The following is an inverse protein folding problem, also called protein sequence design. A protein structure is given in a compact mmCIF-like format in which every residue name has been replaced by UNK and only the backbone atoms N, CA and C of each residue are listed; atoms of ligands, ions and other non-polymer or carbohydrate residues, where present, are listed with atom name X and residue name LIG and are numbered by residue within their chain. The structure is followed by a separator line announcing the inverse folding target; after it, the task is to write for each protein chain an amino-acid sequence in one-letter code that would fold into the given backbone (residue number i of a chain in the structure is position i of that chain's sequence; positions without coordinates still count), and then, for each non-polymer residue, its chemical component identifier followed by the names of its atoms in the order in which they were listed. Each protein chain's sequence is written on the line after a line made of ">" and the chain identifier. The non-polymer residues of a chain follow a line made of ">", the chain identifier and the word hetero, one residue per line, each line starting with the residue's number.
data_IF_465135070407
#
_entry.id   IF_465135070407
#
_cell.length_a   1.000
_cell.length_b   1.000
_cell.length_c   1.000
_cell.angle_alpha   90.00
_cell.angle_beta   90.00
_cell.angle_gamma   90.00
#
_symmetry.space_group_name_H-M   'P 1'
#
loop_
_entity.id
_entity.type
_entity.pdbx_description
1 polymer ?
#
# COMPACT_ATOMS: atom_id res chain seq x y z
N UNK A 1 -21.02 -7.69 22.74
CA UNK A 1 -20.21 -8.06 21.75
C UNK A 1 -19.48 -6.87 20.76
N UNK A 2 -18.46 -6.78 21.19
CA UNK A 2 -18.05 -5.47 19.81
C UNK A 2 -17.60 -6.22 18.28
N UNK A 3 -18.08 -5.85 17.35
CA UNK A 3 -17.88 -5.96 16.36
C UNK A 3 -16.86 -5.04 15.41
N UNK A 4 -16.15 -5.65 15.11
CA UNK A 4 -15.14 -4.77 14.27
C UNK A 4 -15.07 -4.75 12.48
N UNK A 5 -14.98 -3.63 12.39
CA UNK A 5 -14.77 -3.17 10.35
C UNK A 5 -13.69 -3.22 10.41
N UNK A 6 -12.32 -4.26 9.73
CA UNK A 6 -10.99 -4.06 9.22
C UNK A 6 -11.04 -3.83 7.87
N UNK A 7 -10.42 -2.15 7.80
CA UNK A 7 -10.28 -1.68 6.04
C UNK A 7 -8.65 -1.99 5.89
N UNK A 8 -8.58 -3.45 4.89
CA UNK A 8 -7.38 -3.47 4.66
C UNK A 8 -6.84 -3.50 3.18
N UNK A 9 -5.91 -4.51 2.97
CA UNK A 9 -5.43 -4.84 1.42
C UNK A 9 -3.97 -5.08 1.65
N UNK A 10 -3.41 -4.85 2.51
CA UNK A 10 -1.97 -5.31 3.26
C UNK A 10 -1.71 -6.33 3.90
N UNK A 11 -0.06 -7.22 4.04
CA UNK A 11 -0.32 -8.31 5.02
C UNK A 11 -0.39 -8.18 6.12
N UNK A 12 -0.34 -7.15 6.94
CA UNK A 12 -0.62 -6.67 8.47
C UNK A 12 -1.98 -6.75 8.55
N UNK A 13 -2.84 -6.52 7.39
CA UNK A 13 -4.34 -6.71 7.89
C UNK A 13 -4.58 -7.45 7.40
N UNK A 14 -4.23 -8.30 6.64
CA UNK A 14 -4.37 -9.83 6.47
C UNK A 14 -4.20 -10.92 7.72
N UNK A 15 -3.02 -10.70 8.15
CA UNK A 15 -1.96 -11.59 9.62
C UNK A 15 -3.05 -10.91 10.54
N UNK A 16 -4.17 -9.41 10.72
CA UNK A 16 -5.28 -9.18 11.42
C UNK A 16 -6.16 -10.17 11.41
N UNK A 17 -6.78 -9.62 10.13
CA UNK A 17 -8.20 -10.86 9.79
C UNK A 17 -8.20 -11.84 10.08
N UNK A 18 -6.67 -12.81 9.84
CA UNK A 18 -7.08 -14.20 10.49
C UNK A 18 -7.44 -14.26 11.79
N UNK A 19 -7.08 -13.57 12.55
CA UNK A 19 -7.59 -13.67 14.12
C UNK A 19 -8.56 -13.27 14.58
N UNK A 20 -9.46 -12.67 13.71
CA UNK A 20 -10.92 -12.28 13.42
C UNK A 20 -11.96 -13.71 13.41
N UNK A 21 -12.82 -13.40 14.54
CA UNK A 21 -14.52 -14.47 14.21
C UNK A 21 -15.80 -13.69 13.27
N UNK A 22 -15.98 -14.76 13.32
CA UNK A 22 -17.04 -14.63 12.34
C UNK A 22 -18.34 -13.53 12.00
N UNK A 23 -18.62 -12.99 13.26
CA UNK A 23 -19.32 -11.65 13.35
C UNK A 23 -18.39 -10.27 13.11
N UNK A 24 -17.20 -10.31 12.65
CA UNK A 24 -16.29 -9.28 12.09
C UNK A 24 -16.37 -9.10 10.91
N UNK A 25 -16.18 -8.11 10.36
CA UNK A 25 -15.90 -7.86 8.50
C UNK A 25 -14.22 -7.23 8.38
N UNK A 26 -13.62 -7.82 7.25
CA UNK A 26 -12.07 -7.68 6.34
C UNK A 26 -13.18 -7.10 5.26
N UNK A 27 -12.45 -5.66 4.55
CA UNK A 27 -13.01 -5.00 3.75
C UNK A 27 -11.82 -4.46 2.84
N UNK A 28 -12.19 -5.12 1.62
CA UNK A 28 -11.31 -4.88 0.75
C UNK A 28 -11.44 -4.14 -0.40
N UNK A 29 -10.61 -3.42 -1.44
CA UNK A 29 -10.86 -2.78 -2.36
C UNK A 29 -11.06 -3.24 -4.03
N UNK A 30 -10.56 -4.50 -3.53
CA UNK A 30 -10.86 -6.01 -4.42
C UNK A 30 -9.98 -5.53 -5.88
N UNK A 31 -8.75 -5.06 -5.55
CA UNK A 31 -7.40 -4.56 -6.47
C UNK A 31 -6.82 -5.90 -6.78
N UNK A 32 -6.49 -6.97 -5.30
CA UNK A 32 -5.87 -8.11 -5.29
C UNK A 32 -6.12 -9.17 -5.40
N UNK A 33 -5.97 -10.29 -5.07
CA UNK A 33 -6.67 -12.00 -4.05
C UNK A 33 -7.01 -11.47 -3.19
N UNK A 34 -8.91 -11.85 -3.34
CA UNK A 34 -9.57 -12.20 -2.03
C UNK A 34 -9.09 -13.33 -1.08
N UNK A 35 -8.76 -13.26 -0.38
CA UNK A 35 -8.88 -14.62 0.69
C UNK A 35 -9.83 -15.27 0.81
N UNK A 36 -10.01 -16.55 1.13
CA UNK A 36 -11.34 -17.41 0.74
C UNK A 36 -11.14 -18.29 2.30
N UNK A 37 -9.88 -17.95 2.84
CA UNK A 37 -9.80 -19.34 3.99
C UNK A 37 -9.93 -18.01 5.08
N UNK A 38 -10.77 -16.97 5.70
CA UNK A 38 -11.17 -16.68 6.72
C UNK A 38 -11.98 -16.89 7.35
N UNK A 39 -12.10 -16.86 8.63
CA UNK A 39 -13.05 -17.02 9.45
C UNK A 39 -14.25 -15.85 9.57
N UNK A 40 -13.61 -14.54 9.68
CA UNK A 40 -14.29 -13.31 8.97
C UNK A 40 -15.27 -13.14 8.34
N UNK A 41 -16.23 -12.34 8.34
CA UNK A 41 -16.54 -11.65 6.74
C UNK A 41 -15.42 -11.19 5.70
N UNK A 42 -15.56 -11.60 4.90
CA UNK A 42 -15.08 -10.99 3.92
C UNK A 42 -15.69 -10.15 2.84
N UNK A 43 -15.11 -8.54 2.76
CA UNK A 43 -16.34 -7.78 1.91
C UNK A 43 -15.63 -6.79 0.42
N UNK A 44 -15.86 -7.55 -0.84
CA UNK A 44 -14.99 -6.34 -1.69
C UNK A 44 -16.33 -5.31 -2.17
N UNK A 45 -15.27 -4.20 -2.20
CA UNK A 45 -16.04 -2.90 -3.12
C UNK A 45 -15.80 -2.32 -2.48
N UNK A 46 -16.35 -0.73 -2.98
CA UNK A 46 -16.02 0.62 -1.73
C UNK A 46 -17.49 0.84 -1.01
N UNK A 47 -17.35 2.04 -0.48
CA UNK A 47 -18.76 2.29 0.72
C UNK A 47 -18.93 3.49 -0.30
N UNK A 48 -18.73 4.08 -1.39
CA UNK A 48 -19.36 5.13 -1.54
C UNK A 48 -18.88 6.96 -0.76
N UNK A 49 -17.91 6.69 -0.45
CA UNK A 49 -17.40 7.67 0.15
C UNK A 49 -17.73 7.67 1.81
N UNK A 50 -17.79 8.67 3.08
CA UNK A 50 -17.61 8.47 4.05
C UNK A 50 -19.01 8.57 4.50
N UNK A 51 -19.50 8.81 4.19
CA UNK A 51 -21.05 8.77 4.48
C UNK A 51 -22.03 7.03 4.05
N UNK A 52 -21.60 6.80 3.65
CA UNK A 52 -21.99 5.56 2.59
C UNK A 52 -21.07 4.61 3.77
N UNK A 53 -19.79 4.83 3.55
CA UNK A 53 -18.85 4.13 5.24
C UNK A 53 -19.69 3.98 6.43
N UNK A 54 -19.80 5.35 6.83
CA UNK A 54 -20.98 5.16 8.30
C UNK A 54 -22.28 4.80 8.03
N UNK A 55 -22.80 4.47 6.85
CA UNK A 55 -24.29 3.81 6.87
C UNK A 55 -24.04 2.58 7.13
N UNK A 56 -22.97 2.04 6.14
CA UNK A 56 -22.52 0.42 6.19
C UNK A 56 -22.52 0.19 8.12
N UNK A 57 -21.35 1.18 8.58
CA UNK A 57 -20.70 1.08 10.23
C UNK A 57 -22.21 0.53 10.74
N UNK A 58 -23.34 1.65 10.82
CA UNK A 58 -24.96 1.64 11.53
C UNK A 58 -25.45 0.03 11.19
N UNK A 59 -25.36 -0.12 9.85
CA UNK A 59 -26.27 -1.23 9.54
C UNK A 59 -26.02 -2.57 9.85
N UNK A 60 -25.02 -2.51 9.70
CA UNK A 60 -24.05 -3.29 10.36
C UNK A 60 -23.44 -3.85 12.39
N UNK A 61 -24.01 -2.85 13.23
CA UNK A 61 -23.68 -2.74 13.98
C UNK A 61 -22.40 -2.89 14.45
N UNK A 62 -21.51 -2.10 13.58
CA UNK A 62 -19.37 -1.80 14.20
C UNK A 62 -19.76 -1.14 14.92
N UNK A 63 -18.71 -1.54 15.81
CA UNK A 63 -18.28 -0.93 17.02
C UNK A 63 -17.02 0.17 17.24
N UNK A 64 -16.43 -0.88 16.25
CA UNK A 64 -14.58 -0.56 16.26
C UNK A 64 -14.74 -0.44 14.67
N UNK A 65 -13.91 0.26 14.02
CA UNK A 65 -13.20 1.10 12.35
C UNK A 65 -11.82 0.65 12.89
N UNK A 66 -11.38 -0.38 12.02
CA UNK A 66 -9.56 -0.68 11.85
C UNK A 66 -9.15 -0.04 10.39
N UNK A 67 -8.19 1.04 10.46
CA UNK A 67 -8.00 0.95 9.57
C UNK A 67 -6.34 0.88 8.99
N UNK A 68 -5.97 -0.63 8.73
CA UNK A 68 -4.87 -0.81 8.09
C UNK A 68 -4.77 -0.99 6.84
N UNK A 69 -5.27 -0.14 6.01
CA UNK A 69 -4.78 -0.04 4.58
C UNK A 69 -3.51 0.45 3.77
N UNK A 70 -3.09 0.52 3.29
CA UNK A 70 -1.47 0.75 2.58
C UNK A 70 -1.64 2.16 2.82
N UNK A 71 -0.08 2.62 3.11
CA UNK A 71 -0.04 4.21 3.42
C UNK A 71 0.04 5.22 2.44
N UNK A 72 -0.42 4.90 1.19
CA UNK A 72 -0.87 5.53 0.18
C UNK A 72 -2.43 5.96 0.24
N UNK A 73 -2.79 4.90 0.32
CA UNK A 73 -4.63 4.82 0.39
C UNK A 73 -5.52 5.70 1.17
N UNK A 74 -4.70 7.45 0.89
CA UNK A 74 -5.01 8.44 2.28
C UNK A 74 -6.31 8.54 1.65
N UNK A 75 -7.18 8.18 0.50
CA UNK A 75 -8.77 8.29 0.57
C UNK A 75 -9.41 7.86 1.37
N UNK A 76 -9.26 6.50 1.53
CA UNK A 76 -9.79 5.55 2.08
C UNK A 76 -9.56 5.58 3.52
N UNK A 77 -8.68 5.81 4.36
CA UNK A 77 -8.33 6.21 5.76
C UNK A 77 -8.75 8.06 5.96
N UNK A 78 -9.03 8.84 5.23
CA UNK A 78 -9.63 9.74 5.20
C UNK A 78 -10.87 9.62 5.29
N UNK A 79 -11.98 8.72 4.45
CA UNK A 79 -13.29 8.63 4.86
C UNK A 79 -13.46 7.52 5.90
N UNK A 80 -12.74 6.51 6.26
CA UNK A 80 -12.79 5.72 7.61
C UNK A 80 -12.38 6.67 8.88
N UNK A 81 -12.03 7.84 9.11
CA UNK A 81 -12.08 8.66 9.91
C UNK A 81 -13.24 9.48 10.02
N UNK A 82 -13.40 9.65 8.81
CA UNK A 82 -14.60 10.79 9.19
C UNK A 82 -16.07 10.07 9.05
N UNK A 83 -16.58 8.69 8.86
CA UNK A 83 -17.24 7.67 8.85
C UNK A 83 -16.98 7.22 9.87
N UNK A 84 -16.35 6.69 10.95
CA UNK A 84 -16.00 6.61 12.43
C UNK A 84 -16.76 8.01 13.44
N UNK A 85 -16.29 8.91 12.96
CA UNK A 85 -16.96 10.16 13.33
C UNK A 85 -18.06 10.14 13.44
N UNK A 86 -18.87 10.11 12.31
CA UNK A 86 -20.41 10.21 12.49
C UNK A 86 -20.83 9.12 12.70
N UNK A 87 -20.61 8.07 12.95
CA UNK A 87 -21.26 6.97 13.23
C UNK A 87 -21.13 6.87 14.70
N UNK A 88 -20.42 7.56 15.52
CA UNK A 88 -20.27 7.64 16.79
C UNK A 88 -18.94 6.62 17.38
N UNK A 89 -18.56 6.06 16.77
CA UNK A 89 -17.38 4.57 17.00
C UNK A 89 -16.12 4.85 16.93
N UNK A 90 -14.94 4.30 17.85
CA UNK A 90 -13.67 4.60 18.15
C UNK A 90 -13.02 4.30 16.55
N UNK A 91 -12.58 5.55 15.81
CA UNK A 91 -11.57 4.71 14.96
C UNK A 91 -9.72 4.33 15.20
N UNK A 92 -9.71 3.49 14.80
CA UNK A 92 -7.67 2.88 15.22
C UNK A 92 -7.30 2.34 13.69
N UNK A 93 -6.46 2.52 13.94
CA UNK A 93 -5.32 2.37 12.70
C UNK A 93 -3.90 2.16 13.04
N UNK A 94 -3.54 0.87 12.04
CA UNK A 94 -1.68 0.25 12.14
C UNK A 94 -1.20 1.35 10.69
N UNK A 95 -0.48 2.11 11.29
CA UNK A 95 0.52 2.53 9.87
C UNK A 95 2.32 1.82 10.46
N UNK A 96 2.19 1.54 9.32
CA UNK A 96 3.37 0.90 9.59
C UNK A 96 4.68 1.88 9.20
N UNK A 97 5.42 2.46 10.20
CA UNK A 97 6.62 3.08 9.42
C UNK A 97 7.18 2.84 8.37
N UNK A 98 7.83 4.55 8.08
CA UNK A 98 8.91 4.43 6.44
C UNK A 98 9.84 3.89 6.83
N UNK A 99 10.65 3.40 5.37
CA UNK A 99 11.90 3.00 5.56
C UNK A 99 12.66 4.51 5.71
N UNK A 100 13.55 3.89 5.98
CA UNK A 100 14.65 4.96 5.86
C UNK A 100 15.81 5.03 5.59
N UNK A 101 16.76 6.70 4.31
CA UNK A 101 17.63 5.75 3.73
C UNK A 101 18.86 6.09 4.35
N UNK A 102 19.45 4.95 3.75
CA UNK A 102 20.77 4.71 4.85
C UNK A 102 22.12 5.21 4.02
N UNK A 103 23.03 4.84 4.60
CA UNK A 103 24.34 5.19 3.79
C UNK A 103 24.44 4.65 2.42
N UNK A 104 24.58 5.74 1.25
CA UNK A 104 24.70 5.00 0.31
C UNK A 104 23.73 4.77 -0.38
N UNK A 105 22.83 5.63 -0.46
CA UNK A 105 21.33 5.64 -0.92
C UNK A 105 21.29 6.84 -1.35
N UNK A 106 20.76 6.67 -2.32
CA UNK A 106 20.77 8.27 -3.48
C UNK A 106 19.20 8.00 -3.64
N UNK A 107 18.41 8.52 -2.36
CA UNK A 107 17.07 9.04 -2.60
C UNK A 107 16.98 10.49 -2.76
N UNK A 108 15.36 10.34 -4.08
CA UNK A 108 15.10 11.97 -4.37
C UNK A 108 13.58 11.51 -4.32
N UNK A 109 13.33 12.22 -2.94
CA UNK A 109 12.06 12.93 -2.55
C UNK A 109 11.12 13.70 -3.91
N UNK A 110 10.03 12.78 -4.41
CA UNK A 110 8.99 13.81 -5.26
C UNK A 110 7.59 13.86 -5.08
N UNK A 111 6.81 15.20 -4.49
CA UNK A 111 5.96 15.06 -3.93
C UNK A 111 4.45 14.61 -4.81
N UNK A 112 4.99 14.39 -5.88
CA UNK A 112 3.46 14.48 -7.15
C UNK A 112 4.08 13.58 -8.21
N UNK A 113 3.29 13.35 -9.28
CA UNK A 113 3.41 12.98 -10.68
C UNK A 113 4.06 13.96 -11.45
N UNK A 114 3.61 14.77 -11.62
CA UNK A 114 4.36 16.02 -12.30
C UNK A 114 6.18 16.27 -11.90
N UNK A 115 6.05 16.36 -10.69
CA UNK A 115 7.33 16.49 -9.95
C UNK A 115 8.36 14.93 -10.55
N UNK A 116 7.52 14.35 -10.31
CA UNK A 116 8.20 12.24 -10.45
C UNK A 116 8.54 12.75 -11.91
N UNK A 117 7.71 13.06 -12.71
CA UNK A 117 8.27 13.32 -14.55
C UNK A 117 9.14 14.03 -14.91
N UNK A 118 9.40 14.94 -14.22
CA UNK A 118 10.54 16.16 -14.35
C UNK A 118 11.74 15.69 -13.76
N UNK A 119 11.89 15.02 -12.80
CA UNK A 119 12.91 14.09 -12.12
C UNK A 119 13.67 12.66 -13.02
N UNK A 120 12.55 12.34 -13.67
CA UNK A 120 12.44 11.06 -14.44
C UNK A 120 13.26 11.66 -15.59
N UNK A 121 13.30 12.36 -16.60
CA UNK A 121 13.39 13.11 -17.64
C UNK A 121 15.36 12.58 -17.98
N UNK A 122 16.33 12.77 -16.70
CA UNK A 122 17.39 12.41 -17.26
C UNK A 122 17.85 10.93 -17.63
N UNK A 123 17.32 10.34 -16.86
CA UNK A 123 16.95 8.43 -17.23
C UNK A 123 16.58 8.29 -18.19
N UNK A 124 16.47 6.18 -18.68
CA UNK A 124 16.71 5.91 -20.26
C UNK A 124 15.66 4.82 -19.49
N UNK A 125 15.93 3.84 -18.74
CA UNK A 125 15.42 3.08 -17.96
C UNK A 125 15.15 2.98 -17.12
N UNK A 126 13.79 3.01 -16.85
CA UNK A 126 12.70 3.39 -15.78
C UNK A 126 12.59 2.01 -14.77
N UNK A 127 12.35 1.82 -13.59
CA UNK A 127 11.44 0.27 -13.53
C UNK A 127 10.71 1.18 -12.09
N UNK A 128 9.40 1.27 -12.45
CA UNK A 128 8.13 1.69 -11.90
C UNK A 128 7.46 0.28 -11.02
N UNK A 129 7.72 0.83 -9.61
CA UNK A 129 7.06 -0.31 -8.50
C UNK A 129 6.05 0.44 -8.41
N UNK A 130 5.21 1.24 -8.60
CA UNK A 130 3.62 1.64 -8.68
C UNK A 130 2.46 1.05 -8.92
N UNK A 131 2.59 -0.35 -9.39
CA UNK A 131 1.15 -0.77 -9.69
C UNK A 131 0.84 -0.64 -11.28
N UNK A 132 -0.05 0.10 -11.68
CA UNK A 132 -0.81 -0.02 -12.74
C UNK A 132 -0.70 1.58 -12.85
N UNK A 133 -0.22 2.07 -12.31
CA UNK A 133 -0.79 3.68 -12.22
C UNK A 133 0.24 4.30 -13.46
N UNK A 134 1.56 4.24 -13.77
CA UNK A 134 2.14 4.29 -15.24
C UNK A 134 1.39 4.30 -16.40
N UNK A 135 0.79 2.83 -16.43
CA UNK A 135 -0.34 2.68 -17.40
C UNK A 135 -1.42 4.31 -17.86
N UNK A 136 -1.23 5.01 -17.30
CA UNK A 136 -2.25 6.19 -17.33
C UNK A 136 -1.98 7.20 -17.69
N UNK A 137 -0.69 7.52 -17.47
CA UNK A 137 0.32 8.40 -17.86
C UNK A 137 1.23 8.27 -19.05
N UNK A 138 0.70 7.44 -20.55
CA UNK A 138 2.15 7.29 -21.03
C UNK A 138 2.37 8.08 -21.73
N UNK A 139 1.47 9.70 -21.67
CA UNK A 139 1.94 10.58 -22.80
C UNK A 139 3.14 11.65 -22.06
N UNK A 140 3.02 11.14 -20.56
CA UNK A 140 3.83 11.95 -20.08
C UNK A 140 5.43 11.41 -19.77
N UNK A 141 5.27 10.20 -20.25
CA UNK A 141 6.91 9.36 -20.13
C UNK A 141 7.66 9.71 -21.01
N UNK A 142 8.75 10.29 -20.82
CA UNK A 142 9.41 10.60 -21.78
C UNK A 142 9.70 9.60 -23.29
N UNK A 143 9.51 10.25 -24.24
CA UNK A 143 9.31 9.66 -25.56
C UNK A 143 10.82 8.76 -26.04
N UNK A 144 12.11 8.71 -25.22
CA UNK A 144 13.34 8.22 -25.76
C UNK A 144 13.28 6.73 -24.36
N UNK A 145 12.29 6.95 -23.34
CA UNK A 145 12.91 5.89 -22.66
C UNK A 145 12.59 4.90 -22.81
N UNK A 146 12.86 3.34 -22.33
CA UNK A 146 12.22 2.26 -22.49
C UNK A 146 12.00 2.07 -21.02
N UNK A 147 11.02 1.56 -20.39
CA UNK A 147 10.35 1.70 -19.06
C UNK A 147 10.07 0.23 -18.78
N UNK A 148 9.86 -0.59 -17.44
CA UNK A 148 9.70 -1.71 -16.83
C UNK A 148 8.84 -1.02 -16.03
N UNK A 149 7.61 -1.72 -15.49
CA UNK A 149 6.48 -1.30 -14.95
C UNK A 149 6.39 -3.11 -14.13
N UNK A 150 6.20 -2.87 -12.72
CA UNK A 150 5.69 -3.93 -12.22
C UNK A 150 4.30 -3.96 -11.51
N UNK A 151 3.49 -4.91 -11.49
CA UNK A 151 2.36 -4.73 -11.15
C UNK A 151 1.84 -5.82 -10.53
N UNK A 152 0.57 -6.28 -9.54
CA UNK A 152 0.09 -7.06 -9.03
C UNK A 152 0.45 -8.80 -10.41
N UNK A 153 -0.30 -8.41 -11.45
CA UNK A 153 -0.55 -9.32 -12.15
C UNK A 153 -0.41 -8.41 -13.44
N UNK A 154 0.44 -9.51 -14.26
CA UNK A 154 1.08 -9.30 -16.01
C UNK A 154 -0.49 -8.40 -16.57
N UNK A 155 -0.07 -7.49 -17.61
CA UNK A 155 -0.82 -6.76 -18.48
C UNK A 155 -0.25 -6.69 -20.01
N UNK A 156 -0.59 -6.45 -20.83
CA UNK A 156 -0.08 -6.06 -21.71
C UNK A 156 1.05 -4.74 -21.65
N UNK A 157 1.91 -4.80 -22.11
CA UNK A 157 3.52 -3.69 -22.52
C UNK A 157 2.69 -2.67 -23.82
N UNK A 158 3.66 -2.69 -23.33
CA UNK A 158 3.66 -1.82 -25.04
C UNK A 158 5.14 -1.09 -25.87
N UNK A 159 5.52 -0.71 -26.79
CA UNK A 159 6.93 -0.50 -27.69
C UNK A 159 7.78 -0.03 -26.75
N UNK A 160 7.56 0.54 -25.75
CA UNK A 160 8.27 1.59 -24.95
C UNK A 160 8.43 0.80 -23.54
N UNK A 161 7.55 -0.75 -23.19
CA UNK A 161 7.32 -0.62 -21.76
C UNK A 161 6.86 -2.09 -21.61
N UNK A 162 7.95 -2.57 -20.92
CA UNK A 162 7.64 -4.06 -20.20
C UNK A 162 7.13 -4.19 -18.88
N UNK A 163 6.22 -4.89 -18.66
CA UNK A 163 5.06 -5.39 -17.63
C UNK A 163 5.73 -6.42 -17.17
N UNK A 164 5.96 -6.57 -15.59
CA UNK A 164 6.01 -7.59 -15.05
C UNK A 164 4.71 -7.94 -13.88
N UNK A 165 4.27 -9.29 -14.26
CA UNK A 165 3.09 -9.79 -12.75
C UNK A 165 3.91 -10.18 -12.31
N UNK A 166 4.35 -9.84 -11.46
CA UNK A 166 4.87 -10.47 -9.72
C UNK A 166 4.26 -9.64 -8.15
N UNK A 167 4.05 -10.75 -7.28
CA UNK A 167 3.85 -10.37 -6.13
C UNK A 167 4.87 -11.00 -5.23
N UNK A 168 5.00 -9.98 -3.57
CA UNK A 168 6.03 -10.53 -2.90
C UNK A 168 5.12 -11.33 -1.93
N UNK A 169 6.57 -11.34 -1.35
CA UNK A 169 7.73 -10.96 -0.76
C UNK A 169 8.65 -11.54 -1.93
N UNK A 170 9.63 -10.20 -2.23
CA UNK A 170 10.73 -10.26 -3.59
C UNK A 170 11.82 -10.67 -2.43
N UNK A 171 12.69 -11.26 -3.62
CA UNK A 171 14.05 -12.28 -3.15
C UNK A 171 15.20 -11.35 -3.55
N UNK A 172 15.92 -10.73 -2.97
CA UNK A 172 17.73 -10.06 -3.21
C UNK A 172 17.54 -10.35 -4.67
N UNK A 173 18.54 -11.96 -5.07
CA UNK A 173 19.01 -12.25 -5.41
C UNK A 173 18.38 -12.35 -7.25
N UNK A 174 16.67 -12.19 -7.24
CA UNK A 174 15.60 -12.05 -8.25
C UNK A 174 15.94 -10.38 -8.46
N UNK A 175 15.73 -9.37 -7.91
CA UNK A 175 16.05 -7.86 -7.93
C UNK A 175 17.29 -7.84 -8.26
N UNK A 176 18.61 -8.66 -8.11
CA UNK A 176 20.00 -8.32 -8.46
C UNK A 176 19.78 -8.39 -10.24
N UNK A 177 19.12 -9.77 -10.82
CA UNK A 177 19.18 -10.07 -11.76
C UNK A 177 18.10 -8.92 -12.24
N UNK A 178 17.30 -8.75 -12.01
CA UNK A 178 16.61 -7.54 -12.59
C UNK A 178 16.97 -6.13 -13.19
N UNK A 179 17.52 -5.70 -12.45
CA UNK A 179 17.96 -4.78 -12.46
C UNK A 179 19.57 -4.72 -13.05
N UNK A 180 20.13 -6.16 -13.32
CA UNK A 180 21.40 -6.21 -13.98
C UNK A 180 20.85 -6.11 -16.00
N UNK A 181 19.73 -7.43 -15.90
CA UNK A 181 18.91 -7.82 -17.38
C UNK A 181 18.52 -6.56 -17.89
N UNK A 182 17.90 -5.96 -17.41
CA UNK A 182 17.05 -4.64 -17.42
C UNK A 182 17.92 -3.59 -17.55
N UNK A 183 18.67 -3.31 -17.11
CA UNK A 183 20.08 -2.55 -17.37
C UNK A 183 18.92 -1.01 -16.54
N UNK A 184 18.66 -1.47 -15.33
CA UNK A 184 17.87 0.35 -14.67
C UNK A 184 18.56 0.77 -14.31
N UNK A 185 18.56 2.04 -14.60
CA UNK A 185 19.38 3.28 -13.83
C UNK A 185 18.09 4.45 -13.42
N UNK A 186 17.28 3.90 -12.72
CA UNK A 186 16.22 4.91 -11.71
C UNK A 186 15.30 3.99 -11.19
N UNK A 187 15.08 3.87 -9.97
CA UNK A 187 14.21 3.08 -9.41
C UNK A 187 12.92 4.21 -8.80
N UNK A 188 11.76 3.70 -9.13
CA UNK A 188 10.47 4.82 -8.78
C UNK A 188 9.57 3.75 -7.68
N UNK A 189 9.61 4.45 -6.58
CA UNK A 189 8.36 3.29 -5.61
C UNK A 189 8.03 4.77 -4.67
N UNK A 190 6.96 4.03 -3.95
CA UNK A 190 6.18 4.19 -3.16
C UNK A 190 7.02 3.85 -1.58
N UNK A 191 7.39 4.57 -0.53
CA UNK A 191 7.38 4.02 0.55
C UNK A 191 6.84 3.44 1.65
N UNK A 192 6.13 2.41 1.10
CA UNK A 192 5.57 1.29 1.55
C UNK A 192 5.94 0.78 3.13
N UNK A 193 7.12 0.87 3.83
CA UNK A 193 7.92 0.29 4.60
C UNK A 193 7.92 -0.84 4.78
N UNK A 194 7.89 -1.66 3.37
CA UNK A 194 7.42 -3.29 3.59
C UNK A 194 8.79 -4.16 3.08
N UNK A 195 9.20 -4.89 4.28
CA UNK A 195 10.21 -5.72 4.30
C UNK A 195 9.63 -6.64 2.82
N UNK A 196 8.60 -7.54 2.57
CA UNK A 196 8.41 -8.31 1.20
C UNK A 196 8.54 -7.00 -0.08
N UNK A 197 9.07 -5.92 -0.01
CA UNK A 197 9.61 -5.08 -1.26
C UNK A 197 10.66 -4.63 -0.88
N UNK A 198 11.09 -4.47 -0.16
CA UNK A 198 12.23 -3.55 0.34
C UNK A 198 13.44 -3.96 -0.43
N UNK A 199 13.94 -5.12 -1.07
CA UNK A 199 15.31 -5.44 -1.33
C UNK A 199 15.54 -4.76 -2.94
N UNK A 200 14.41 -4.25 -3.43
CA UNK A 200 14.71 -3.38 -4.51
C UNK A 200 15.52 -2.09 -4.39
N UNK A 201 15.20 -1.56 -2.99
CA UNK A 201 16.33 -0.43 -2.29
C UNK A 201 17.34 -1.02 -2.31
N UNK A 202 17.49 -1.76 -1.52
CA UNK A 202 19.06 -2.72 -1.41
C UNK A 202 19.91 -2.93 -2.23
N UNK A 203 19.01 -3.65 -3.98
CA UNK A 203 19.90 -3.51 -5.01
C UNK A 203 19.90 -2.00 -5.35
N UNK A 204 19.30 -1.10 -5.59
CA UNK A 204 19.32 0.17 -6.13
C UNK A 204 20.85 0.62 -5.46
N UNK A 205 20.81 0.88 -4.32
CA UNK A 205 22.17 1.19 -3.12
C UNK A 205 23.19 0.24 -3.52
N UNK A 206 23.52 -1.08 -3.90
CA UNK A 206 24.41 -1.94 -4.37
C UNK A 206 24.79 -1.36 -5.70
N UNK A 207 24.16 -0.77 -6.75
CA UNK A 207 24.74 -0.02 -8.07
C UNK A 207 24.62 0.78 -8.10
N UNK A 208 24.58 1.66 -7.07
CA UNK A 208 24.32 3.20 -6.92
C UNK A 208 23.09 3.94 -7.87
N UNK A 209 22.34 3.24 -8.01
CA UNK A 209 21.32 3.22 -8.95
C UNK A 209 19.76 4.57 -8.06
N UNK A 210 19.50 5.54 -8.17
CA UNK A 210 18.94 6.56 -8.03
C UNK A 210 17.71 6.45 -7.76
N UNK A 211 16.87 6.16 -6.51
CA UNK A 211 15.49 6.37 -6.12
C UNK A 211 14.89 7.62 -6.39
N UNK A 212 13.66 7.72 -6.88
CA UNK A 212 12.39 8.53 -7.08
C UNK A 212 11.60 7.65 -6.03
N UNK A 213 11.79 8.46 -4.57
CA UNK A 213 10.53 8.39 -3.75
C UNK A 213 9.69 9.36 -3.52
N UNK A 214 8.10 8.29 -3.74
CA UNK A 214 7.42 9.19 -3.91
C UNK A 214 6.95 9.60 -2.38
N UNK A 215 6.92 11.25 -2.27
CA UNK A 215 6.16 11.97 -0.72
C UNK A 215 5.13 10.64 0.26
N UNK A 216 5.08 10.65 1.21
CA UNK A 216 3.80 9.44 1.88
C UNK A 216 2.49 10.64 1.75
N UNK A 217 1.54 10.64 1.63
CA UNK A 217 0.78 11.70 1.68
C UNK A 217 0.20 11.72 3.43
N UNK A 218 -0.58 13.02 3.75
CA UNK A 218 -0.68 13.03 5.27
C UNK A 218 -1.85 12.25 5.50
N UNK A 219 -2.31 11.36 6.79
CA UNK A 219 -3.16 10.45 6.92
C UNK A 219 -3.71 11.28 8.43
N UNK A 220 -5.17 11.62 8.22
CA UNK A 220 -6.14 11.99 9.26
C UNK A 220 -5.28 11.32 10.37
N UNK A 221 -5.34 12.31 11.86
CA UNK A 221 -5.61 11.36 12.82
C UNK A 221 -6.58 10.90 12.97
N UNK A 222 -6.34 9.62 14.37
CA UNK A 222 -7.29 8.84 14.92
C UNK A 222 -7.12 8.39 16.17
N UNK A 223 -8.04 8.05 17.30
CA UNK A 223 -8.03 7.86 18.06
C UNK A 223 -6.99 6.86 18.44
N UNK A 224 -6.81 6.07 18.24
CA UNK A 224 -5.18 5.58 18.36
C UNK A 224 -4.48 5.07 17.22
N UNK A 225 -3.33 4.97 17.29
CA UNK A 225 -2.33 4.44 16.42
C UNK A 225 -1.49 3.28 16.82
N UNK A 226 -1.17 2.31 15.74
CA UNK A 226 -0.29 1.44 16.36
C UNK A 226 0.36 1.48 15.19
N UNK A 227 2.20 0.85 15.51
CA UNK A 227 3.16 0.29 14.41
C UNK A 227 3.44 -0.81 14.21
N UNK A 228 2.86 -1.87 15.10
CA UNK A 228 3.22 -2.89 14.74
C UNK A 228 1.85 -4.08 14.56
N UNK A 229 1.41 -5.17 14.56
CA UNK A 229 0.40 -6.05 14.55
C UNK A 229 0.37 -6.49 16.22
N UNK A 230 1.49 -6.71 16.66
CA UNK A 230 1.06 -7.27 18.21
C UNK A 230 1.09 -6.77 19.46
N UNK A 231 0.77 -5.31 19.13
CA UNK A 231 0.57 -4.07 20.05
C UNK A 231 -0.58 -3.83 19.55
N UNK A 232 -1.57 -3.82 18.67
CA UNK A 232 -2.53 -3.92 17.87
C UNK A 232 -3.71 -4.79 18.62
N UNK A 233 -3.12 -6.46 18.30
CA UNK A 233 -3.64 -7.53 18.52
C UNK A 233 -3.98 -7.68 20.17
N UNK A 234 -3.10 -7.18 21.09
CA UNK A 234 -2.57 -6.93 22.59
C UNK A 234 -4.01 -6.07 23.34
N UNK A 235 -4.37 -5.03 22.25
CA UNK A 235 -5.19 -3.84 23.01
C UNK A 235 -6.85 -4.41 22.01
N UNK A 236 -6.44 -5.24 21.29
CA UNK A 236 -8.18 -5.48 20.98
C UNK A 236 -8.80 -6.60 21.88
N UNK A 237 -7.74 -7.71 22.40
CA UNK A 237 -8.00 -8.54 23.41
C UNK A 237 -8.25 -8.31 24.78
N UNK A 238 -7.82 -6.58 25.13
CA UNK A 238 -8.24 -5.93 26.13
C UNK A 238 -9.28 -5.41 25.79
N UNK A 239 -10.02 -5.11 24.68
CA UNK A 239 -11.28 -4.54 24.78
C UNK A 239 -12.73 -5.55 24.62
N UNK A 240 -11.95 -7.00 24.51
CA UNK A 240 -13.20 -7.71 24.63
C UNK A 240 -13.37 -8.22 26.36
N UNK A 241 -12.41 -7.93 26.61
CA UNK A 241 -12.60 -8.35 28.12
C UNK A 241 -13.00 -7.33 28.65
N UNK A 242 -13.43 -6.07 28.72
CA UNK A 242 -14.08 -4.97 29.42
C UNK A 242 -15.57 -5.32 29.06
#
# INVERSE_FOLDING_TARGET
>A
MSRILLLGGVTEALAIARTLGPEHVYSLAGIGRVPTDLACQVRVGGYGGAEGLAQFIRAQNITLLLDATHPYAAQISANAQAAARLAGIPCWALRRPAWQAQPGDDWREVADWPQLMQALEPFQRPLFTLGREPLQHLEEIPASQFWTLRALEACPGNERCEVIGARGPFQIDDERELFARRRIDVLISKNSGSSATEPKLEVARERGVPVLILKRPDLPEVDRHFTEVPQLLAALERLSSA
#
